data_IF_358535854065
#
_entry.id   IF_358535854065
#
_cell.length_a   1.000
_cell.length_b   1.000
_cell.length_c   1.000
_cell.angle_alpha   90.00
_cell.angle_beta   90.00
_cell.angle_gamma   90.00
#
_symmetry.space_group_name_H-M   'P 1'
#
loop_
_entity.id
_entity.type
_entity.pdbx_description
1 polymer ?
#
# COMPACT_ATOMS: atom_id res chain seq x y z
N UNK A 1 -1.81 17.16 -33.50
CA UNK A 1 -3.06 17.05 -33.25
C UNK A 1 -2.85 16.13 -31.92
N UNK A 2 -3.42 16.44 -30.67
CA UNK A 2 -3.04 15.25 -29.26
C UNK A 2 -3.70 13.97 -29.87
N UNK A 3 -2.81 12.91 -29.82
CA UNK A 3 -3.31 11.82 -29.69
C UNK A 3 -4.64 11.14 -28.37
N UNK A 4 -5.07 9.99 -29.34
CA UNK A 4 -6.07 10.04 -27.82
C UNK A 4 -5.80 9.35 -27.05
N UNK A 5 -4.52 8.74 -27.05
CA UNK A 5 -3.97 8.56 -25.74
C UNK A 5 -3.67 9.88 -24.82
N UNK A 6 -3.38 10.91 -25.07
CA UNK A 6 -2.93 12.22 -24.06
C UNK A 6 -4.16 12.52 -23.90
N UNK A 7 -5.14 12.38 -24.80
CA UNK A 7 -6.93 12.71 -24.39
C UNK A 7 -7.21 12.31 -22.79
N UNK A 8 -7.03 10.45 -23.17
CA UNK A 8 -7.27 9.77 -22.40
C UNK A 8 -6.39 10.33 -20.69
N UNK A 9 -5.28 10.56 -20.79
CA UNK A 9 -4.95 10.65 -19.64
C UNK A 9 -5.40 11.87 -18.99
N UNK A 10 -5.41 13.12 -20.06
CA UNK A 10 -5.76 14.64 -19.49
C UNK A 10 -7.51 14.32 -18.83
N UNK A 11 -8.28 13.40 -18.81
CA UNK A 11 -9.49 13.41 -18.54
C UNK A 11 -9.03 12.48 -17.06
N UNK A 12 -8.07 11.88 -16.82
CA UNK A 12 -7.93 10.95 -15.33
C UNK A 12 -8.22 12.19 -14.44
N UNK A 13 -8.93 11.31 -13.05
CA UNK A 13 -9.56 12.22 -12.01
C UNK A 13 -7.94 12.37 -11.25
N UNK A 14 -8.21 13.66 -10.87
CA UNK A 14 -7.56 13.73 -9.85
C UNK A 14 -7.70 14.50 -8.54
N UNK A 15 -7.66 13.79 -7.43
CA UNK A 15 -8.77 13.97 -6.38
C UNK A 15 -7.97 13.91 -5.59
N UNK A 16 -7.61 14.96 -4.53
CA UNK A 16 -6.81 15.64 -3.29
C UNK A 16 -7.25 15.04 -2.11
N UNK A 17 -7.12 13.74 -1.01
CA UNK A 17 -7.46 13.53 -0.01
C UNK A 17 -6.38 13.24 1.00
N UNK A 18 -7.10 13.55 2.79
CA UNK A 18 -5.79 13.32 3.38
C UNK A 18 -5.87 11.88 3.77
N UNK A 19 -4.99 11.28 3.77
CA UNK A 19 -4.93 9.51 4.43
C UNK A 19 -4.98 9.46 5.83
N UNK A 20 -6.05 8.76 6.47
CA UNK A 20 -6.44 8.32 7.77
C UNK A 20 -5.39 7.62 8.43
N UNK A 21 -5.34 8.11 9.58
CA UNK A 21 -4.20 7.49 10.86
C UNK A 21 -3.68 6.07 10.38
N UNK A 22 -4.83 5.10 10.11
CA UNK A 22 -4.82 4.07 9.65
C UNK A 22 -3.67 3.40 8.57
N UNK A 23 -3.69 4.23 7.45
CA UNK A 23 -3.32 4.54 6.08
C UNK A 23 -3.86 4.00 5.25
N UNK A 24 -5.26 4.05 5.28
CA UNK A 24 -6.56 3.78 4.34
C UNK A 24 -7.30 4.80 3.75
N UNK A 25 -7.50 5.16 2.40
CA UNK A 25 -8.75 6.05 1.54
C UNK A 25 -9.46 5.46 1.52
N UNK A 26 -10.74 6.15 1.77
CA UNK A 26 -11.48 5.93 0.77
C UNK A 26 -11.89 6.97 -0.29
N UNK A 27 -12.43 6.21 -1.46
CA UNK A 27 -12.82 6.67 -2.81
C UNK A 27 -14.26 6.63 -2.97
N UNK A 28 -15.44 7.32 -3.32
CA UNK A 28 -16.57 6.84 -3.99
C UNK A 28 -17.30 5.65 -2.55
N UNK A 29 -16.83 5.84 -1.64
CA UNK A 29 -17.41 4.75 -0.75
C UNK A 29 -16.49 3.17 -0.93
N UNK A 30 -16.04 3.54 -1.89
CA UNK A 30 -14.27 2.55 -1.70
C UNK A 30 -13.18 2.75 -0.87
N UNK A 31 -13.03 1.06 -0.19
CA UNK A 31 -11.69 1.52 0.79
C UNK A 31 -10.31 1.51 -0.06
N UNK A 32 -9.37 2.23 0.09
CA UNK A 32 -7.94 1.84 -0.24
C UNK A 32 -6.67 1.48 1.05
N UNK A 33 -5.54 0.78 0.70
CA UNK A 33 -4.93 1.05 1.14
C UNK A 33 -3.85 1.58 0.82
N UNK A 34 -3.20 3.20 1.15
CA UNK A 34 -2.37 3.58 0.68
C UNK A 34 -0.93 3.38 1.55
N UNK A 35 -0.63 2.90 2.53
CA UNK A 35 0.43 2.56 3.40
C UNK A 35 0.91 3.82 4.35
N UNK A 36 1.15 3.11 5.15
CA UNK A 36 1.70 3.58 6.50
C UNK A 36 2.52 4.72 6.88
N UNK A 37 3.11 4.72 5.60
CA UNK A 37 4.11 5.87 5.51
C UNK A 37 3.44 7.36 5.14
N UNK A 38 1.99 7.10 4.79
CA UNK A 38 1.59 8.33 4.18
C UNK A 38 0.19 9.05 4.76
N UNK A 39 0.35 7.73 5.87
CA UNK A 39 -0.95 8.35 7.43
C UNK A 39 -0.41 9.65 7.98
N UNK A 40 -2.01 10.42 7.44
CA UNK A 40 -2.22 11.59 8.25
C UNK A 40 -1.14 12.42 6.85
N UNK A 41 -0.87 12.45 5.85
CA UNK A 41 -0.47 13.15 4.63
C UNK A 41 -1.78 13.19 3.92
N UNK A 42 -1.92 14.25 3.13
CA UNK A 42 -2.52 14.80 1.75
C UNK A 42 -1.92 14.17 0.82
N UNK A 43 -2.29 13.57 -0.47
CA UNK A 43 -2.01 12.30 -1.24
C UNK A 43 -3.01 12.98 -2.56
N UNK A 44 -2.49 13.13 -3.70
CA UNK A 44 -3.15 13.44 -5.24
C UNK A 44 -3.40 11.52 -5.57
N UNK A 45 -4.87 11.11 -5.98
CA UNK A 45 -5.22 9.98 -6.54
C UNK A 45 -5.34 10.35 -7.41
N UNK A 46 -5.19 9.71 -8.36
CA UNK A 46 -5.28 10.08 -10.29
C UNK A 46 -5.89 8.47 -10.06
N UNK A 47 -7.18 8.63 -10.69
CA UNK A 47 -8.38 7.12 -11.25
C UNK A 47 -8.98 7.32 -12.46
N UNK A 48 -9.64 6.71 -12.74
CA UNK A 48 -10.78 6.51 -14.21
C UNK A 48 -12.24 6.77 -13.03
N UNK A 49 -12.98 7.73 -13.05
CA UNK A 49 -14.26 7.37 -12.60
C UNK A 49 -15.53 6.05 -12.42
N UNK A 50 -15.03 5.67 -13.97
CA UNK A 50 -15.66 4.59 -13.76
C UNK A 50 -15.03 3.19 -13.61
N UNK A 51 -13.57 3.43 -13.59
CA UNK A 51 -12.69 1.97 -13.27
C UNK A 51 -12.16 2.48 -11.98
N UNK A 52 -12.87 1.62 -10.94
CA UNK A 52 -12.23 1.86 -9.41
C UNK A 52 -11.20 0.60 -8.61
N UNK A 53 -11.29 -0.10 -9.99
CA UNK A 53 -10.41 -0.95 -9.65
C UNK A 53 -8.96 -0.80 -9.30
N UNK A 54 -8.21 -0.07 -9.56
CA UNK A 54 -6.84 0.58 -9.38
C UNK A 54 -7.06 2.69 -9.98
N UNK A 55 -6.30 2.62 -8.30
CA UNK A 55 -5.74 3.96 -8.13
C UNK A 55 -4.77 3.85 -7.99
N UNK A 56 -4.06 5.45 -8.67
CA UNK A 56 -2.77 5.60 -8.02
C UNK A 56 -2.48 6.74 -7.09
N UNK A 57 -1.67 6.50 -6.43
CA UNK A 57 -1.21 7.47 -4.86
C UNK A 57 -0.22 8.18 -5.21
N UNK A 58 -0.09 9.21 -5.77
CA UNK A 58 0.74 10.37 -5.63
C UNK A 58 0.82 11.61 -4.51
N UNK A 59 2.44 11.69 -4.36
CA UNK A 59 2.73 12.59 -3.52
C UNK A 59 3.97 13.54 -3.13
N UNK A 60 3.77 14.78 -3.17
CA UNK A 60 5.00 15.62 -3.70
C UNK A 60 5.52 15.23 -5.15
N UNK A 61 4.12 15.14 -6.05
CA UNK A 61 4.45 14.64 -7.48
C UNK A 61 5.30 13.73 -8.24
N UNK A 62 5.60 13.07 -7.07
CA UNK A 62 5.74 11.57 -7.30
C UNK A 62 4.61 10.40 -6.91
N UNK A 63 5.06 9.15 -7.90
CA UNK A 63 3.73 7.99 -7.76
C UNK A 63 4.72 7.62 -6.81
N UNK A 64 3.88 6.85 -5.34
CA UNK A 64 4.48 6.61 -4.44
C UNK A 64 4.02 4.89 -4.33
N UNK A 65 2.30 4.75 -5.09
CA UNK A 65 1.99 3.38 -4.82
C UNK A 65 0.95 3.38 -5.93
N UNK A 66 0.85 1.88 -6.21
CA UNK A 66 -0.79 1.82 -6.97
C UNK A 66 -1.60 1.11 -5.94
N UNK A 67 -2.31 1.53 -5.65
CA UNK A 67 -3.50 0.73 -4.41
C UNK A 67 -5.02 0.53 -5.31
N UNK A 68 -5.10 -0.85 -4.33
CA UNK A 68 -6.29 -1.96 -4.92
C UNK A 68 -7.00 -1.28 -3.60
N UNK A 69 -8.55 -1.88 -4.60
CA UNK A 69 -9.28 -1.74 -3.53
C UNK A 69 -9.88 -2.34 -2.27
N UNK A 70 -9.69 -2.32 -1.05
CA UNK A 70 -9.64 -3.19 0.09
C UNK A 70 -11.48 -3.64 0.14
N UNK A 71 -11.34 -5.15 -0.21
CA UNK A 71 -12.81 -5.79 0.31
C UNK A 71 -13.21 -6.25 1.39
N UNK A 72 -13.63 -5.53 2.47
CA UNK A 72 -13.64 -6.35 3.90
C UNK A 72 -15.11 -7.18 3.66
N UNK A 73 -14.68 -8.56 3.89
CA UNK A 73 -15.77 -9.60 3.72
C UNK A 73 -16.49 -9.72 5.49
N UNK A 74 -17.10 -10.55 5.27
CA UNK A 74 -17.63 -10.46 6.71
C UNK A 74 -17.15 -11.13 8.01
N UNK A 75 -16.18 -12.45 6.89
CA UNK A 75 -15.33 -12.92 7.90
C UNK A 75 -13.36 -12.21 7.55
N UNK A 76 -12.49 -11.89 8.24
CA UNK A 76 -11.61 -11.92 8.07
C UNK A 76 -11.09 -13.16 7.85
N UNK A 77 -10.50 -13.35 6.69
CA UNK A 77 -9.65 -14.70 6.25
C UNK A 77 -8.33 -15.10 7.03
N UNK A 78 -8.31 -16.06 6.90
CA UNK A 78 -7.23 -16.90 7.78
C UNK A 78 -5.83 -15.74 7.18
N UNK A 79 -5.34 -15.49 8.37
CA UNK A 79 -4.07 -14.72 8.24
C UNK A 79 -2.96 -15.61 7.64
N UNK A 80 -2.48 -14.98 6.39
CA UNK A 80 -1.54 -15.96 5.29
C UNK A 80 -0.62 -16.19 6.57
N UNK A 81 -0.13 -17.18 6.68
CA UNK A 81 0.70 -18.26 7.24
C UNK A 81 2.50 -17.80 6.53
N UNK A 82 2.88 -16.72 7.23
CA UNK A 82 3.94 -16.39 6.75
C UNK A 82 5.26 -17.44 6.61
N UNK A 83 5.32 -18.27 5.64
CA UNK A 83 6.11 -19.38 5.61
C UNK A 83 7.38 -19.08 5.03
N UNK A 84 8.35 -17.94 5.87
CA UNK A 84 9.49 -17.90 6.23
C UNK A 84 10.23 -17.98 7.83
N UNK A 85 10.19 -19.22 7.55
CA UNK A 85 11.05 -19.82 8.73
C UNK A 85 11.92 -18.78 8.87
N UNK A 86 12.19 -18.09 8.61
CA UNK A 86 13.60 -17.39 9.02
C UNK A 86 14.70 -18.19 9.29
N UNK A 87 15.84 -18.53 8.89
CA UNK A 87 16.79 -19.85 9.67
C UNK A 87 17.68 -19.22 10.34
N UNK A 88 17.39 -19.19 11.85
CA UNK A 88 17.68 -18.67 12.90
C UNK A 88 19.24 -18.45 13.27
N UNK A 89 19.86 -17.63 12.63
CA UNK A 89 21.29 -17.67 12.30
C UNK A 89 21.78 -18.09 13.70
N UNK A 90 22.99 -18.36 13.97
CA UNK A 90 23.78 -18.70 14.65
C UNK A 90 23.80 -17.64 16.00
N UNK A 91 23.25 -18.10 17.63
CA UNK A 91 22.97 -16.77 18.32
C UNK A 91 24.31 -16.67 19.12
N UNK A 92 24.80 -15.40 19.00
CA UNK A 92 26.08 -15.29 19.63
C UNK A 92 26.11 -15.48 21.05
N UNK A 93 25.25 -15.64 21.75
CA UNK A 93 24.96 -15.83 23.13
C UNK A 93 25.49 -17.42 22.98
N UNK A 94 24.86 -18.24 22.59
CA UNK A 94 25.29 -20.00 22.89
C UNK A 94 26.83 -20.23 21.94
N UNK A 95 27.19 -19.65 21.19
CA UNK A 95 28.61 -19.59 21.02
C UNK A 95 29.65 -19.08 22.36
N UNK A 96 29.29 -18.03 22.79
CA UNK A 96 29.68 -17.70 24.27
C UNK A 96 29.83 -18.73 24.91
N UNK A 97 28.51 -19.61 25.16
CA UNK A 97 28.15 -20.51 26.24
C UNK A 97 28.89 -21.67 25.77
N UNK A 98 29.17 -22.14 24.72
CA UNK A 98 29.90 -23.64 23.94
C UNK A 98 31.66 -22.89 24.36
N UNK A 99 31.83 -21.88 24.18
CA UNK A 99 33.30 -21.61 24.33
C UNK A 99 33.43 -21.84 26.07
N UNK A 100 32.84 -21.40 26.73
CA UNK A 100 33.09 -21.45 28.02
C UNK A 100 32.89 -22.75 28.87
N UNK A 101 32.50 -23.51 27.98
CA UNK A 101 31.84 -25.01 28.80
C UNK A 101 32.57 -26.76 27.96
N UNK A 102 33.70 -25.61 27.33
CA UNK A 102 34.73 -26.63 26.48
C UNK A 102 36.15 -26.79 27.04
#
# INVERSE_FOLDING_TARGET
>A
MATAEECFDAFLHEETRKVDGTGCISIAGVLYEAGLELCGKKVDLRFDPFDLSRIEIWHHGKKLKMAEPIVIGEYCGSALKTSNLIEIGRSRLLEVYAAENA
#
